data_IF_078485811551
#
_entry.id   IF_078485811551
#
_cell.length_a   1.000
_cell.length_b   1.000
_cell.length_c   1.000
_cell.angle_alpha   90.00
_cell.angle_beta   90.00
_cell.angle_gamma   90.00
#
_symmetry.space_group_name_H-M   'P 1'
#
loop_
_entity.id
_entity.type
_entity.pdbx_description
1 polymer ?
#
# COMPACT_ATOMS: atom_id res chain seq x y z
N UNK A 1 6.58 47.98 1.17
CA UNK A 1 7.39 48.17 2.35
C UNK A 1 7.58 46.52 2.33
N UNK A 2 8.03 45.56 1.76
CA UNK A 2 7.95 44.06 1.32
C UNK A 2 8.92 43.48 1.93
N UNK A 3 8.67 43.39 3.55
CA UNK A 3 10.10 42.72 4.19
C UNK A 3 9.75 41.13 3.89
N UNK A 4 10.03 40.10 2.53
CA UNK A 4 10.04 39.14 2.68
C UNK A 4 11.18 38.80 3.21
N UNK A 5 11.59 37.69 4.30
CA UNK A 5 12.60 37.47 5.13
C UNK A 5 13.18 36.79 4.19
N UNK A 6 14.96 37.24 4.64
CA UNK A 6 15.82 36.63 3.41
C UNK A 6 16.10 35.22 3.60
N UNK A 7 15.30 34.48 2.86
CA UNK A 7 15.15 33.12 2.37
C UNK A 7 16.61 32.05 3.15
N UNK A 8 16.36 31.51 4.03
CA UNK A 8 17.58 30.80 4.30
C UNK A 8 17.75 29.48 3.37
N UNK A 9 18.33 29.73 2.74
CA UNK A 9 18.47 28.52 1.21
C UNK A 9 19.42 27.67 2.16
N UNK A 10 20.30 27.75 2.86
CA UNK A 10 20.35 26.35 4.02
C UNK A 10 19.94 25.09 4.68
N UNK A 11 18.67 26.21 5.59
CA UNK A 11 17.61 25.77 6.19
C UNK A 11 16.25 24.77 4.97
N UNK A 12 15.98 25.61 4.14
CA UNK A 12 15.20 25.08 3.19
C UNK A 12 16.01 23.51 2.55
N UNK A 13 17.23 23.54 2.13
CA UNK A 13 17.75 22.44 1.30
C UNK A 13 17.95 21.64 2.52
N UNK A 14 18.14 21.32 4.05
CA UNK A 14 18.26 20.70 5.12
C UNK A 14 16.48 20.02 5.32
N UNK A 15 15.61 20.78 5.00
CA UNK A 15 14.19 20.61 5.10
C UNK A 15 13.82 19.52 4.07
N UNK A 16 14.28 19.65 2.43
CA UNK A 16 14.14 19.04 1.81
C UNK A 16 14.90 17.91 1.59
N UNK A 17 16.38 17.93 2.57
CA UNK A 17 16.92 16.36 2.36
C UNK A 17 16.13 15.40 3.48
N UNK A 18 15.33 16.19 4.24
CA UNK A 18 15.14 15.30 5.29
C UNK A 18 13.42 14.93 4.55
N UNK A 19 12.69 15.85 3.94
CA UNK A 19 11.50 14.98 3.40
C UNK A 19 11.67 14.40 2.13
N UNK A 20 13.02 14.29 1.46
CA UNK A 20 13.33 12.98 0.84
C UNK A 20 13.79 11.54 1.82
N UNK A 21 14.40 11.92 2.74
CA UNK A 21 14.67 10.77 3.44
C UNK A 21 13.17 10.24 4.19
N UNK A 22 12.07 10.41 4.00
CA UNK A 22 10.84 10.71 4.98
C UNK A 22 9.92 9.63 3.66
N UNK A 23 10.22 10.30 2.56
CA UNK A 23 9.34 10.23 1.38
C UNK A 23 10.51 8.15 1.37
N UNK A 24 11.29 8.12 1.27
CA UNK A 24 11.89 6.88 1.17
C UNK A 24 11.87 5.89 2.17
N UNK A 25 11.78 6.52 2.83
CA UNK A 25 11.45 5.95 4.22
C UNK A 25 10.07 5.12 4.13
N UNK A 26 9.08 5.83 3.66
CA UNK A 26 7.72 5.90 3.35
C UNK A 26 7.69 4.49 2.04
N UNK A 27 8.58 4.75 1.13
CA UNK A 27 8.64 3.72 -0.11
C UNK A 27 9.21 2.57 0.22
N UNK A 28 9.88 2.41 0.86
CA UNK A 28 10.45 1.23 1.36
C UNK A 28 9.53 0.01 2.14
N UNK A 29 8.81 0.88 3.14
CA UNK A 29 7.45 0.14 3.61
C UNK A 29 6.58 -0.32 2.44
N UNK A 30 6.14 1.08 1.36
CA UNK A 30 5.51 0.52 0.77
C UNK A 30 5.58 -0.07 -0.87
N UNK A 31 6.32 -1.23 -1.38
CA UNK A 31 7.13 -1.37 -2.14
C UNK A 31 6.49 -1.53 -3.32
N UNK A 32 5.01 -1.69 -3.47
CA UNK A 32 3.38 -1.44 -4.54
C UNK A 32 3.67 -0.27 -4.93
N UNK A 33 4.11 0.83 -3.80
CA UNK A 33 3.08 2.38 -3.89
C UNK A 33 4.40 2.65 -4.42
N UNK A 34 6.18 2.33 -4.11
CA UNK A 34 7.20 2.88 -4.58
C UNK A 34 7.00 2.37 -6.09
N UNK A 35 6.59 1.05 -6.92
CA UNK A 35 6.43 0.81 -7.92
C UNK A 35 5.48 1.32 -8.90
N UNK A 36 4.67 2.16 -8.30
CA UNK A 36 3.45 3.02 -8.98
C UNK A 36 3.98 4.43 -9.03
N UNK A 37 5.26 4.69 -8.09
CA UNK A 37 5.91 6.10 -7.81
C UNK A 37 6.87 6.05 -9.26
N UNK A 38 7.26 5.30 -9.86
CA UNK A 38 8.58 4.91 -10.79
C UNK A 38 9.50 4.16 -10.34
N UNK A 39 9.54 4.16 -8.66
CA UNK A 39 11.06 3.88 -8.23
C UNK A 39 10.77 2.21 -7.81
N UNK A 40 11.71 1.54 -8.52
CA UNK A 40 11.80 -0.04 -9.12
C UNK A 40 12.66 -0.72 -8.12
N UNK A 41 13.43 0.01 -6.48
CA UNK A 41 14.34 -0.81 -5.77
C UNK A 41 13.83 -1.85 -5.25
N UNK A 42 12.27 -2.14 -4.67
CA UNK A 42 11.66 -3.16 -4.10
C UNK A 42 10.50 -3.59 -4.86
N UNK A 43 10.64 -4.33 -6.36
CA UNK A 43 9.62 -4.11 -7.33
C UNK A 43 9.45 -5.81 -6.89
N UNK A 44 10.44 -6.85 -6.04
CA UNK A 44 10.06 -7.76 -5.64
C UNK A 44 9.45 -7.92 -4.57
N UNK A 45 9.42 -7.63 -3.97
CA UNK A 45 8.26 -7.00 -2.50
C UNK A 45 7.18 -6.73 -2.78
N UNK A 46 6.38 -7.36 -1.33
CA UNK A 46 5.46 -6.75 -1.09
C UNK A 46 5.18 -6.44 0.34
N UNK A 47 4.44 -5.43 1.46
CA UNK A 47 4.39 -4.78 2.32
C UNK A 47 4.52 -5.91 3.32
N UNK A 48 4.95 -5.39 4.35
CA UNK A 48 4.62 -6.09 5.76
C UNK A 48 2.83 -5.47 6.51
N UNK A 49 1.92 -6.71 6.20
CA UNK A 49 1.03 -6.02 6.93
C UNK A 49 0.61 -6.64 8.36
N UNK A 50 1.94 -7.22 8.97
CA UNK A 50 1.69 -7.40 10.07
C UNK A 50 1.13 -6.99 11.00
N UNK A 51 0.52 -6.93 12.39
CA UNK A 51 -0.10 -6.14 13.26
C UNK A 51 1.29 -5.36 13.72
N UNK A 52 2.38 -6.12 13.86
CA UNK A 52 3.35 -4.78 14.52
C UNK A 52 3.98 -4.04 13.50
N UNK A 53 4.29 -4.53 11.99
CA UNK A 53 4.33 -3.46 11.04
C UNK A 53 3.71 -2.22 10.18
N UNK A 54 2.25 -2.66 11.26
CA UNK A 54 1.55 -1.98 10.87
C UNK A 54 1.42 -0.57 11.92
N UNK A 55 1.45 -1.08 13.42
CA UNK A 55 1.66 0.18 14.41
C UNK A 55 3.26 0.68 14.10
N UNK A 56 4.15 0.30 13.87
CA UNK A 56 5.41 0.71 13.45
C UNK A 56 5.21 1.74 12.06
N UNK A 57 4.30 1.51 11.31
CA UNK A 57 4.12 2.88 10.28
C UNK A 57 3.27 3.89 10.79
N UNK A 58 2.55 3.44 11.64
CA UNK A 58 1.77 4.27 12.33
C UNK A 58 2.78 5.06 12.98
N UNK A 59 3.29 4.93 13.96
CA UNK A 59 4.49 5.54 14.21
C UNK A 59 5.46 6.05 13.88
N UNK A 60 6.05 5.70 12.43
CA UNK A 60 6.82 6.66 12.03
C UNK A 60 6.09 7.63 11.60
N UNK A 61 4.66 7.50 10.74
CA UNK A 61 3.96 8.47 10.43
C UNK A 61 3.78 9.86 11.57
N UNK A 62 3.60 9.34 12.82
CA UNK A 62 3.57 10.36 13.48
C UNK A 62 4.55 11.24 14.25
N UNK A 63 5.53 10.25 14.30
CA UNK A 63 7.14 10.83 14.12
C UNK A 63 7.56 11.76 13.41
N UNK A 64 7.11 11.88 12.37
CA UNK A 64 7.47 12.45 10.78
C UNK A 64 6.71 13.81 10.61
N UNK A 65 5.46 13.59 11.22
CA UNK A 65 4.63 15.13 11.34
C UNK A 65 4.85 15.67 12.53
N UNK A 66 5.62 15.19 13.69
CA UNK A 66 5.91 16.13 14.72
C UNK A 66 7.10 16.48 14.41
N UNK A 67 8.16 15.83 13.59
CA UNK A 67 9.30 16.62 13.09
C UNK A 67 8.95 17.83 12.17
N UNK A 68 8.36 17.53 11.16
CA UNK A 68 7.57 18.57 10.23
C UNK A 68 7.19 19.97 10.84
N UNK A 69 6.15 19.57 11.99
CA UNK A 69 5.44 20.79 12.77
C UNK A 69 6.31 21.91 13.44
N UNK A 70 7.11 21.11 14.31
CA UNK A 70 8.61 21.40 15.01
C UNK A 70 9.60 22.16 13.56
N UNK A 71 9.36 22.01 12.27
CA UNK A 71 9.77 23.45 11.54
C UNK A 71 9.54 24.87 11.64
N UNK A 72 10.41 25.68 11.71
CA UNK A 72 10.19 27.65 12.01
C UNK A 72 9.61 27.17 10.22
N UNK A 73 8.43 27.72 10.30
CA UNK A 73 7.68 28.21 8.68
C UNK A 73 8.19 29.54 8.32
N UNK A 74 8.39 30.43 9.25
CA UNK A 74 8.39 31.89 8.99
C UNK A 74 10.27 31.71 8.60
N UNK A 75 10.52 30.94 8.46
CA UNK A 75 12.36 30.95 7.75
C UNK A 75 12.02 29.97 6.16
N UNK A 76 11.42 29.96 5.98
CA UNK A 76 10.70 29.07 4.61
C UNK A 76 10.76 30.06 3.88
N UNK A 77 10.73 30.23 2.42
CA UNK A 77 9.99 30.82 1.56
C UNK A 77 8.98 29.93 0.89
N UNK A 78 8.24 30.84 -0.14
CA UNK A 78 6.50 30.63 -0.10
C UNK A 78 6.52 28.91 -0.75
N UNK A 79 7.27 28.71 -1.82
CA UNK A 79 7.20 26.94 -1.73
C UNK A 79 7.55 26.31 -0.70
N UNK A 80 8.49 26.00 -0.05
CA UNK A 80 9.08 25.24 0.58
C UNK A 80 8.10 25.47 2.06
N UNK A 81 7.27 26.36 2.29
CA UNK A 81 6.32 26.29 3.04
C UNK A 81 4.67 25.77 2.63
N UNK A 82 4.55 25.70 1.04
CA UNK A 82 3.69 24.94 0.50
C UNK A 82 3.78 23.42 0.58
N UNK A 83 5.41 23.61 -0.01
CA UNK A 83 5.40 21.68 -0.07
C UNK A 83 5.42 20.95 1.28
N UNK A 84 6.23 21.67 2.24
CA UNK A 84 6.03 21.28 4.09
C UNK A 84 4.70 20.97 4.24
N UNK A 85 3.72 21.60 3.98
CA UNK A 85 2.14 21.94 4.58
C UNK A 85 2.14 20.76 3.90
N UNK A 86 1.73 20.30 2.35
CA UNK A 86 1.10 19.40 0.98
C UNK A 86 1.73 17.90 2.25
N UNK A 87 2.84 18.08 2.10
CA UNK A 87 3.47 16.44 2.85
C UNK A 87 2.71 16.35 4.01
N UNK A 88 2.91 17.16 5.24
CA UNK A 88 2.50 16.90 6.46
C UNK A 88 1.01 16.82 6.38
N UNK A 89 0.21 17.51 4.95
CA UNK A 89 -1.48 16.98 4.96
C UNK A 89 -1.30 15.67 4.91
N UNK A 90 -0.44 14.78 3.76
CA UNK A 90 -0.40 13.11 3.20
C UNK A 90 -0.17 12.42 4.21
N UNK A 91 1.10 12.89 5.18
CA UNK A 91 1.35 12.16 6.29
C UNK A 91 0.13 11.35 7.26
N UNK A 92 -0.54 12.86 7.55
CA UNK A 92 -1.90 13.02 8.50
C UNK A 92 -3.19 12.11 7.66
N UNK A 93 -3.11 12.41 6.29
CA UNK A 93 -4.05 11.38 5.90
C UNK A 93 -3.95 9.88 5.98
N UNK A 94 -2.81 9.16 6.00
CA UNK A 94 -2.51 8.28 6.42
C UNK A 94 -1.97 7.69 7.90
N UNK A 95 -1.90 8.84 8.55
CA UNK A 95 -2.17 8.37 9.72
C UNK A 95 -3.53 8.38 10.56
N UNK A 96 -4.63 8.97 9.69
CA UNK A 96 -6.11 9.00 10.57
C UNK A 96 -6.68 7.77 9.62
N UNK A 97 -6.09 7.17 8.54
CA UNK A 97 -6.43 5.62 8.03
C UNK A 97 -6.38 5.20 9.04
N UNK A 98 -5.29 4.65 9.79
CA UNK A 98 -4.78 3.79 10.31
C UNK A 98 -5.71 3.59 11.51
N UNK A 99 -5.75 5.20 12.17
CA UNK A 99 -5.94 4.72 13.54
C UNK A 99 -7.11 5.12 13.49
N UNK A 100 -8.32 6.17 12.77
CA UNK A 100 -9.83 6.74 12.77
C UNK A 100 -10.76 5.93 11.87
N UNK A 101 -10.05 5.62 10.62
CA UNK A 101 -10.82 4.81 9.65
C UNK A 101 -10.55 3.13 9.93
N UNK A 102 -9.58 2.72 10.36
CA UNK A 102 -9.38 1.54 10.92
C UNK A 102 -8.81 0.50 9.74
N UNK A 103 -9.04 1.04 8.17
CA UNK A 103 -9.09 0.64 7.09
C UNK A 103 -8.26 -0.90 7.47
N UNK A 104 -7.49 -1.03 8.22
CA UNK A 104 -6.40 -2.63 8.16
C UNK A 104 -7.31 -3.64 9.15
N UNK A 105 -8.27 -3.16 10.07
CA UNK A 105 -9.31 -4.14 10.67
C UNK A 105 -10.73 -4.08 9.64
N UNK A 106 -10.78 -3.07 8.74
CA UNK A 106 -12.54 -3.05 8.44
C UNK A 106 -12.52 -3.24 6.30
N UNK A 107 -11.24 -3.36 6.12
CA UNK A 107 -11.04 -3.13 4.09
C UNK A 107 -10.40 -4.61 3.86
N UNK A 108 -11.08 -5.22 3.90
CA UNK A 108 -10.65 -7.02 3.06
C UNK A 108 -9.89 -6.93 1.80
N UNK A 109 -10.61 -5.85 0.97
CA UNK A 109 -9.76 -5.40 -0.04
C UNK A 109 -8.79 -4.90 -0.27
N UNK A 110 -7.89 -3.88 1.02
CA UNK A 110 -6.72 -3.29 0.63
C UNK A 110 -5.96 -4.65 0.45
N UNK A 111 -5.91 -5.16 1.58
CA UNK A 111 -4.56 -6.86 1.11
C UNK A 111 -4.45 -7.65 -0.38
N UNK A 112 -5.92 -7.65 -0.98
CA UNK A 112 -6.07 -8.00 -2.44
C UNK A 112 -5.57 -6.59 -3.26
N UNK A 113 -5.41 -5.48 -2.78
CA UNK A 113 -4.69 -4.69 -3.29
C UNK A 113 -3.37 -4.66 -3.62
N UNK A 114 -2.80 -5.22 -2.28
CA UNK A 114 -1.50 -5.57 -2.40
C UNK A 114 -1.05 -6.79 -2.84
N UNK A 115 -1.63 -7.63 -2.54
CA UNK A 115 -1.35 -9.17 -3.07
C UNK A 115 -1.39 -9.22 -4.75
N UNK A 116 -2.50 -8.95 -5.18
CA UNK A 116 -3.63 -8.82 -6.62
C UNK A 116 -2.57 -7.62 -7.15
N UNK A 117 -2.89 -6.79 -6.89
CA UNK A 117 -2.63 -5.33 -7.71
C UNK A 117 -1.29 -5.58 -7.96
N UNK A 118 -0.45 -5.50 -6.56
CA UNK A 118 1.39 -5.42 -6.29
C UNK A 118 1.89 -6.38 -7.59
N UNK A 119 1.00 -7.25 -7.57
CA UNK A 119 1.64 -8.34 -8.49
C UNK A 119 0.93 -7.88 -10.29
N UNK A 120 -0.17 -7.34 -10.48
CA UNK A 120 -0.45 -7.19 -11.34
C UNK A 120 0.04 -5.76 -11.89
N UNK A 121 0.43 -5.02 -11.56
CA UNK A 121 0.90 -3.49 -11.65
C UNK A 121 2.18 -4.02 -12.20
N UNK A 122 3.26 -4.60 -11.83
CA UNK A 122 4.54 -5.18 -12.86
C UNK A 122 4.30 -5.41 -14.17
N UNK A 123 3.04 -6.16 -14.20
CA UNK A 123 2.75 -6.73 -15.79
C UNK A 123 2.28 -5.52 -16.74
N UNK A 124 1.74 -4.70 -16.28
CA UNK A 124 0.81 -3.43 -16.57
C UNK A 124 1.69 -2.29 -17.22
N UNK A 125 2.87 -1.98 -16.17
CA UNK A 125 3.60 -0.83 -16.35
C UNK A 125 4.99 -1.65 -17.46
N UNK A 126 5.70 -0.89 -18.68
CA UNK A 126 6.37 -1.36 -19.32
C UNK A 126 7.37 -0.21 -18.89
N UNK A 127 7.66 -0.69 -18.03
CA UNK A 127 9.38 0.44 -17.30
C UNK A 127 10.50 -0.39 -17.81
N UNK A 128 10.51 -1.86 -17.93
CA UNK A 128 11.75 -2.47 -18.03
C UNK A 128 11.48 -4.19 -19.12
N UNK A 129 12.06 -4.95 -19.38
CA UNK A 129 11.97 -5.83 -20.19
C UNK A 129 11.29 -6.96 -19.49
N UNK A 130 9.34 -7.72 -20.31
CA UNK A 130 9.56 -8.43 -19.34
C UNK A 130 9.54 -9.29 -18.26
N UNK A 131 11.05 -10.23 -18.93
CA UNK A 131 11.66 -11.12 -18.58
C UNK A 131 12.32 -10.11 -16.98
N UNK A 132 12.57 -9.43 -17.08
CA UNK A 132 12.91 -8.74 -15.24
C UNK A 132 11.95 -8.44 -14.68
N UNK A 133 10.60 -7.72 -15.77
CA UNK A 133 9.46 -7.72 -14.65
C UNK A 133 8.95 -8.78 -14.26
N UNK A 134 8.89 -10.24 -14.73
CA UNK A 134 8.35 -11.41 -14.93
C UNK A 134 8.97 -12.09 -13.07
N UNK A 135 10.25 -11.69 -13.55
CA UNK A 135 11.23 -12.02 -11.87
C UNK A 135 10.85 -11.23 -10.78
N UNK A 136 10.77 -10.04 -11.16
CA UNK A 136 9.97 -9.62 -9.88
C UNK A 136 8.61 -9.91 -9.25
N UNK A 137 7.79 -10.23 -10.27
CA UNK A 137 6.58 -10.30 -10.03
C UNK A 137 6.64 -11.86 -9.51
N UNK A 138 7.24 -12.73 -9.36
CA UNK A 138 7.85 -14.17 -8.79
C UNK A 138 8.20 -13.93 -7.58
N UNK A 139 8.89 -12.44 -7.23
CA UNK A 139 9.00 -12.64 -5.70
C UNK A 139 7.81 -12.10 -4.95
N UNK A 140 6.54 -11.30 -5.35
CA UNK A 140 5.45 -10.45 -5.23
C UNK A 140 4.62 -12.11 -5.20
N UNK A 141 4.75 -12.82 -5.86
CA UNK A 141 4.15 -14.35 -5.71
C UNK A 141 3.90 -14.82 -4.87
N UNK A 142 5.06 -15.20 -4.84
CA UNK A 142 5.61 -16.11 -3.48
C UNK A 142 5.14 -15.50 -1.87
N UNK A 143 4.94 -14.19 -1.64
CA UNK A 143 4.42 -13.54 -0.68
C UNK A 143 3.22 -13.12 -0.34
N UNK A 144 2.07 -13.52 -1.50
CA UNK A 144 0.82 -13.48 -1.60
C UNK A 144 0.24 -14.36 -0.36
N UNK A 145 0.66 -15.22 -0.02
CA UNK A 145 0.13 -16.15 1.12
C UNK A 145 0.14 -15.89 2.43
N UNK A 146 1.75 -15.04 2.57
CA UNK A 146 2.02 -13.90 3.58
C UNK A 146 0.70 -12.81 4.07
N UNK A 147 0.72 -11.98 2.85
CA UNK A 147 -0.15 -11.25 3.02
C UNK A 147 -1.70 -11.40 3.61
N UNK A 148 -2.22 -12.35 3.06
CA UNK A 148 -3.67 -12.91 2.91
C UNK A 148 -3.39 -13.86 4.69
N UNK A 149 -2.49 -14.54 5.06
CA UNK A 149 -2.68 -14.80 6.67
C UNK A 149 -2.78 -13.44 7.22
N UNK A 150 -1.89 -12.58 6.94
CA UNK A 150 -1.84 -11.05 7.43
C UNK A 150 -3.51 -10.70 8.08
N UNK A 151 -3.72 -10.70 6.44
CA UNK A 151 -5.07 -10.06 6.27
C UNK A 151 -6.09 -10.65 6.87
N UNK A 152 -5.76 -11.86 7.31
CA UNK A 152 -7.09 -12.70 8.34
C UNK A 152 -7.00 -12.81 10.39
N UNK A 153 -5.82 -11.91 9.95
CA UNK A 153 -4.95 -11.76 11.48
C UNK A 153 -5.59 -10.44 11.89
N UNK A 154 -5.67 -9.91 10.71
CA UNK A 154 -5.96 -7.94 11.50
C UNK A 154 -7.37 -7.98 11.06
N UNK A 155 -8.63 -8.50 10.34
CA UNK A 155 -9.45 -8.09 9.69
C UNK A 155 -10.52 -8.47 11.18
N UNK A 156 -11.49 -7.39 11.28
CA UNK A 156 -12.23 -7.15 12.25
C UNK A 156 -13.73 -8.20 11.74
N UNK A 157 -14.01 -8.88 11.97
CA UNK A 157 -15.36 -9.22 10.97
C UNK A 157 -16.81 -8.29 10.89
N UNK A 158 -16.85 -7.75 12.09
CA UNK A 158 -18.09 -7.33 12.94
C UNK A 158 -18.09 -5.58 12.14
N UNK A 159 -17.08 -5.14 12.29
CA UNK A 159 -16.54 -4.05 11.37
C UNK A 159 -16.06 -3.53 9.87
N UNK A 160 -16.50 -4.65 9.30
CA UNK A 160 -16.38 -4.22 7.98
C UNK A 160 -17.53 -4.28 7.10
N UNK A 161 -17.66 -2.93 6.24
CA UNK A 161 -18.75 -2.85 6.04
C UNK A 161 -18.80 -4.27 4.72
N UNK A 162 -20.93 -4.55 4.88
CA UNK A 162 -21.25 -5.57 3.98
C UNK A 162 -20.66 -5.50 2.45
N UNK A 163 -20.38 -4.31 2.00
CA UNK A 163 -20.42 -3.99 0.80
C UNK A 163 -19.23 -4.11 0.12
N UNK A 164 -18.06 -4.28 1.03
CA UNK A 164 -16.61 -3.96 1.05
C UNK A 164 -15.90 -5.45 1.43
N UNK A 165 -16.74 -6.51 2.16
CA UNK A 165 -17.05 -8.05 2.21
C UNK A 165 -16.98 -8.90 0.43
N UNK A 166 -18.42 -7.82 -0.12
CA UNK A 166 -18.98 -8.78 -1.38
C UNK A 166 -17.85 -8.56 -2.28
N UNK A 167 -17.45 -6.96 -2.45
CA UNK A 167 -16.60 -6.80 -3.47
C UNK A 167 -15.33 -7.48 -3.37
N UNK A 168 -14.59 -7.44 -2.11
CA UNK A 168 -13.12 -7.95 -1.58
C UNK A 168 -13.08 -9.83 -1.98
N UNK A 169 -14.43 -10.41 -1.87
CA UNK A 169 -14.95 -12.01 -2.19
C UNK A 169 -14.79 -12.15 -3.52
N UNK A 170 -15.72 -11.26 -4.45
CA UNK A 170 -15.51 -11.34 -5.87
C UNK A 170 -14.70 -11.49 -6.39
N UNK A 171 -13.74 -10.09 -5.79
CA UNK A 171 -12.05 -10.26 -5.99
C UNK A 171 -11.19 -11.47 -5.85
N UNK A 172 -11.23 -11.82 -4.91
CA UNK A 172 -9.96 -13.22 -4.25
C UNK A 172 -11.05 -14.46 -5.15
N UNK A 173 -11.99 -14.41 -5.66
CA UNK A 173 -12.53 -15.59 -6.13
C UNK A 173 -12.22 -15.35 -7.99
N UNK A 174 -11.87 -13.97 -8.39
CA UNK A 174 -11.39 -13.76 -9.37
C UNK A 174 -10.08 -13.88 -9.72
N UNK A 175 -9.47 -13.49 -9.36
CA UNK A 175 -8.05 -13.05 -8.87
C UNK A 175 -6.77 -14.37 -8.87
N UNK A 176 -7.43 -15.53 -8.61
CA UNK A 176 -6.62 -17.05 -8.82
C UNK A 176 -6.02 -17.06 -10.08
N UNK A 177 -6.99 -16.77 -11.45
CA UNK A 177 -6.04 -17.22 -12.68
C UNK A 177 -5.03 -16.42 -13.18
N UNK A 178 -4.72 -15.08 -12.35
CA UNK A 178 -3.56 -14.24 -12.67
C UNK A 178 -2.23 -15.01 -12.15
N UNK A 179 -2.47 -15.74 -11.28
CA UNK A 179 -1.18 -16.53 -10.51
C UNK A 179 -1.07 -17.97 -11.33
N UNK A 180 -2.38 -19.09 -11.11
CA UNK A 180 -2.35 -19.74 -11.76
C UNK A 180 -1.82 -20.11 -13.44
N UNK A 181 -1.82 -18.77 -14.28
CA UNK A 181 -2.51 -19.30 -15.29
C UNK A 181 -1.63 -18.48 -16.11
N UNK A 182 -2.04 -16.82 -16.38
CA UNK A 182 -1.79 -16.12 -16.79
C UNK A 182 -0.16 -15.59 -16.41
N UNK A 183 0.18 -15.15 -15.43
CA UNK A 183 1.74 -15.09 -15.13
C UNK A 183 2.68 -16.22 -15.54
N UNK A 184 2.85 -17.51 -15.60
CA UNK A 184 3.25 -18.71 -16.06
C UNK A 184 3.64 -18.64 -17.67
N UNK A 185 1.86 -18.48 -17.97
CA UNK A 185 1.86 -18.35 -19.40
C UNK A 185 3.01 -17.30 -20.13
N UNK A 186 3.14 -16.24 -19.66
CA UNK A 186 3.67 -14.78 -20.00
C UNK A 186 5.30 -15.32 -20.16
N UNK A 187 5.62 -16.11 -18.68
CA UNK A 187 6.68 -16.62 -18.29
C UNK A 187 7.33 -17.44 -19.91
N UNK A 188 6.29 -18.50 -20.14
CA UNK A 188 6.52 -19.83 -21.32
C UNK A 188 7.22 -18.72 -22.47
N UNK A 189 6.32 -18.00 -23.05
CA UNK A 189 6.81 -17.19 -24.59
C UNK A 189 8.28 -15.64 -23.61
N UNK A 190 8.03 -15.36 -22.40
CA UNK A 190 9.24 -14.46 -22.68
C UNK A 190 10.20 -14.01 -21.61
N UNK A 191 9.95 -15.69 -20.39
CA UNK A 191 11.08 -15.56 -19.64
C UNK A 191 10.72 -17.78 -18.86
N UNK A 192 11.46 -18.05 -20.09
CA UNK A 192 11.01 -19.72 -20.13
C UNK A 192 11.69 -20.10 -18.64
N UNK A 193 12.97 -19.63 -18.29
CA UNK A 193 13.46 -20.14 -16.95
C UNK A 193 12.43 -19.93 -16.14
N UNK A 194 12.02 -18.87 -15.70
CA UNK A 194 10.77 -18.67 -14.62
C UNK A 194 9.54 -19.19 -14.85
N UNK A 195 9.02 -20.09 -15.67
CA UNK A 195 7.95 -20.80 -15.87
C UNK A 195 7.45 -21.91 -14.92
N UNK A 196 8.40 -22.73 -14.64
CA UNK A 196 8.25 -23.42 -13.68
C UNK A 196 8.04 -22.78 -12.59
N UNK A 197 8.94 -21.86 -11.72
CA UNK A 197 9.05 -21.17 -10.79
C UNK A 197 7.30 -20.49 -10.22
N UNK A 198 7.06 -19.84 -11.29
CA UNK A 198 6.00 -19.00 -11.46
C UNK A 198 4.84 -20.02 -11.75
N UNK A 199 4.65 -21.13 -12.12
CA UNK A 199 3.69 -22.15 -11.92
C UNK A 199 3.03 -22.82 -10.75
N UNK A 200 4.36 -22.98 -10.32
CA UNK A 200 4.31 -23.52 -8.86
C UNK A 200 4.01 -22.24 -7.84
N UNK A 201 4.68 -21.40 -7.85
CA UNK A 201 4.39 -20.53 -6.72
C UNK A 201 3.06 -19.68 -6.92
N UNK A 202 2.12 -19.72 -8.61
CA UNK A 202 1.24 -19.40 -8.75
C UNK A 202 -0.18 -20.32 -8.49
N UNK A 203 -0.04 -21.74 -8.12
CA UNK A 203 -0.98 -22.28 -7.55
C UNK A 203 -0.63 -22.10 -6.10
N UNK A 204 -0.06 -21.85 -5.06
CA UNK A 204 0.42 -21.76 -3.97
C UNK A 204 -0.46 -20.36 -3.53
N UNK A 205 -0.70 -19.28 -4.12
CA UNK A 205 -1.16 -18.04 -4.56
C UNK A 205 -2.48 -17.91 -4.86
N UNK A 206 -2.74 -18.91 -5.89
CA UNK A 206 -4.06 -19.07 -6.04
C UNK A 206 -5.16 -19.43 -5.30
N UNK A 207 -4.49 -21.30 -4.36
CA UNK A 207 -4.67 -21.65 -3.09
C UNK A 207 -5.02 -20.88 -2.07
N UNK A 208 -4.10 -19.77 -1.64
CA UNK A 208 -4.47 -18.45 -0.64
C UNK A 208 -5.64 -17.80 -0.99
N UNK A 209 -5.85 -17.01 -1.94
CA UNK A 209 -6.94 -16.50 -2.49
C UNK A 209 -8.08 -17.01 -2.24
N UNK A 210 -8.33 -18.65 -2.79
CA UNK A 210 -9.38 -19.37 -2.72
C UNK A 210 -9.69 -19.68 -0.92
N UNK A 211 -8.67 -19.74 -0.34
CA UNK A 211 -8.75 -19.77 1.16
C UNK A 211 -9.28 -18.57 1.83
N UNK A 212 -8.75 -17.32 1.21
CA UNK A 212 -9.23 -16.01 1.45
C UNK A 212 -10.40 -15.81 1.73
N UNK A 213 -11.09 -15.89 0.23
CA UNK A 213 -12.56 -15.69 -0.12
C UNK A 213 -13.60 -16.94 0.54
N UNK A 214 -12.95 -18.04 0.64
CA UNK A 214 -13.19 -18.57 1.78
C UNK A 214 -13.88 -18.54 2.68
N UNK A 215 -12.81 -17.71 3.49
CA UNK A 215 -12.66 -17.13 4.66
C UNK A 215 -14.16 -15.53 4.88
N UNK A 216 -13.68 -14.75 3.54
CA UNK A 216 -14.83 -13.36 3.53
C UNK A 216 -16.23 -14.22 3.69
N UNK A 217 -16.23 -15.41 2.46
CA UNK A 217 -17.97 -16.15 2.55
C UNK A 217 -18.16 -16.53 3.97
N UNK A 218 -17.66 -17.34 4.61
CA UNK A 218 -17.97 -18.03 5.73
C UNK A 218 -18.09 -17.49 7.03
N UNK A 219 -16.99 -16.22 7.86
CA UNK A 219 -16.89 -15.90 8.55
C UNK A 219 -16.59 -14.29 8.61
N UNK A 220 -16.73 -13.17 7.83
CA UNK A 220 -16.85 -12.53 7.68
C UNK A 220 -18.24 -11.97 7.11
N UNK A 221 -18.77 -12.39 5.98
CA UNK A 221 -20.02 -11.80 5.54
C UNK A 221 -21.32 -11.64 6.24
N UNK A 222 -21.41 -13.07 6.97
CA UNK A 222 -22.75 -13.43 8.08
C UNK A 222 -22.09 -12.45 9.36
N UNK A 223 -21.51 -12.05 9.45
CA UNK A 223 -20.90 -10.92 10.74
C UNK A 223 -21.24 -9.67 10.27
N UNK A 224 -20.71 -9.10 8.90
CA UNK A 224 -20.37 -8.02 8.35
C UNK A 224 -21.54 -6.51 8.81
N UNK A 225 -21.10 -6.05 9.65
CA UNK A 225 -21.95 -4.72 10.22
C UNK A 225 -21.29 -3.45 10.50
N UNK A 226 -20.55 -3.24 9.43
CA UNK A 226 -19.27 -1.62 9.73
C UNK A 226 -20.10 -0.68 8.60
N UNK A 227 -20.70 0.36 8.84
CA UNK A 227 -20.62 1.54 8.47
C UNK A 227 -19.56 1.67 6.98
N UNK A 228 -20.02 1.91 5.91
CA UNK A 228 -19.52 1.97 4.77
C UNK A 228 -19.42 3.46 4.48
N UNK A 229 -19.95 4.31 5.13
CA UNK A 229 -19.61 5.70 5.11
C UNK A 229 -18.96 6.11 6.28
N UNK A 230 -17.73 7.22 5.92
CA UNK A 230 -16.78 7.36 6.75
C UNK A 230 -17.61 8.60 8.16
N UNK A 231 -18.83 8.81 7.42
CA UNK A 231 -19.50 9.79 8.45
C UNK A 231 -19.21 11.27 8.20
N UNK A 232 -19.60 12.43 8.71
CA UNK A 232 -19.40 13.70 8.20
C UNK A 232 -17.93 14.43 8.95
N UNK A 233 -17.79 14.01 9.88
CA UNK A 233 -16.54 14.29 10.29
C UNK A 233 -15.15 13.73 9.48
N UNK A 234 -15.50 12.06 9.07
CA UNK A 234 -14.59 11.43 8.24
C UNK A 234 -14.83 12.38 6.39
N UNK A 235 -15.36 12.37 6.14
CA UNK A 235 -15.68 13.33 4.87
C UNK A 235 -15.20 14.58 4.95
N UNK A 236 -15.77 15.58 6.08
CA UNK A 236 -14.76 16.54 6.08
C UNK A 236 -13.64 16.66 6.38
N UNK A 237 -12.69 15.75 6.97
CA UNK A 237 -11.21 15.30 7.02
C UNK A 237 -10.77 15.30 5.78
N UNK A 238 -11.44 14.81 4.96
CA UNK A 238 -11.19 14.48 3.47
C UNK A 238 -11.24 15.33 2.58
N UNK A 239 -12.09 16.91 2.72
CA UNK A 239 -12.05 17.71 2.26
C UNK A 239 -11.26 19.34 2.21
N UNK A 240 -10.83 18.92 3.57
CA UNK A 240 -9.39 20.09 4.24
C UNK A 240 -8.15 19.65 3.43
#
# INVERSE_FOLDING_TARGET
>A
MSLHPAQDVAYEEALYRRMDAMLFELMERNPTGATQMGDHRWDDRLADRSAEALDEEYQGLQAMLAELQDVDGDRLGLDAQIDRQLFMHLLGMFARDFQEVKSHERNPGGYLDEAVGGAMLLIMLEFAPLADRLRSALGRVRQVPRVLAQARANIVPEAVPPVWAEVALEQAEGAGALFAALLPAMAAEAAPDLQEDLAQAGQVAAGALAGYAAYLRDQVLPVAAGDFAVGRQGFDARLR
#
